data_IF_119338987161
#
_entry.id   IF_119338987161
#
_cell.length_a   1.000
_cell.length_b   1.000
_cell.length_c   1.000
_cell.angle_alpha   90.00
_cell.angle_beta   90.00
_cell.angle_gamma   90.00
#
_symmetry.space_group_name_H-M   'P 1'
#
loop_
_entity.id
_entity.type
_entity.pdbx_description
1 polymer ?
#
# COMPACT_ATOMS: atom_id res chain seq x y z
N UNK A 1 9.53 56.99 -9.62
CA UNK A 1 8.26 55.99 -10.07
C UNK A 1 9.50 54.77 -10.28
N UNK A 2 9.88 54.46 -9.11
CA UNK A 2 10.95 53.00 -8.93
C UNK A 2 10.17 51.62 -9.49
N UNK A 3 10.84 51.62 -10.78
CA UNK A 3 10.18 49.50 -11.25
C UNK A 3 10.97 48.71 -10.50
N UNK A 4 10.54 47.93 -9.80
CA UNK A 4 10.99 47.00 -8.90
C UNK A 4 11.43 46.15 -10.24
N UNK A 5 12.26 45.16 -9.75
CA UNK A 5 12.49 43.98 -10.63
C UNK A 5 11.97 42.95 -10.39
N UNK A 6 10.63 42.31 -11.56
CA UNK A 6 10.27 40.99 -10.97
C UNK A 6 10.90 40.08 -11.35
N UNK A 7 11.20 39.49 -10.01
CA UNK A 7 11.52 38.15 -9.53
C UNK A 7 10.54 36.97 -10.45
N UNK A 8 11.59 36.70 -11.62
CA UNK A 8 10.99 35.67 -12.52
C UNK A 8 11.66 33.79 -11.85
N UNK A 9 10.49 33.71 -10.76
CA UNK A 9 10.89 31.91 -10.41
C UNK A 9 11.40 31.34 -11.56
N UNK A 10 12.43 30.95 -11.51
CA UNK A 10 12.75 29.88 -12.35
C UNK A 10 12.12 29.04 -12.36
N UNK A 11 11.53 27.77 -13.17
CA UNK A 11 10.54 26.49 -13.12
C UNK A 11 11.37 25.58 -12.31
N UNK A 12 11.94 25.47 -11.20
CA UNK A 12 12.65 24.58 -10.44
C UNK A 12 13.08 23.02 -10.99
N UNK A 13 13.79 23.15 -11.87
CA UNK A 13 14.28 21.88 -12.33
C UNK A 13 14.25 20.53 -10.95
N UNK A 14 13.57 19.97 -11.60
CA UNK A 14 13.46 18.65 -10.36
C UNK A 14 15.37 18.13 -10.23
N UNK A 15 15.44 18.08 -8.81
CA UNK A 15 16.64 17.80 -8.30
C UNK A 15 16.94 16.04 -8.28
N UNK A 16 16.07 15.31 -9.15
CA UNK A 16 16.19 14.20 -9.69
C UNK A 16 17.21 13.76 -10.62
N UNK A 17 17.95 13.65 -11.15
CA UNK A 17 18.37 13.03 -12.89
C UNK A 17 17.62 12.34 -13.24
N UNK A 18 18.15 12.21 -14.42
CA UNK A 18 16.84 10.52 -15.33
C UNK A 18 17.34 9.35 -15.11
N UNK A 19 17.97 9.34 -14.10
CA UNK A 19 19.09 7.74 -13.87
C UNK A 19 18.43 7.52 -12.83
N UNK A 20 18.08 8.65 -11.49
CA UNK A 20 17.10 8.44 -10.46
C UNK A 20 15.80 8.24 -10.18
N UNK A 21 15.16 8.76 -11.85
CA UNK A 21 14.02 8.41 -11.91
C UNK A 21 13.97 6.86 -12.56
N UNK A 22 15.29 6.62 -13.27
CA UNK A 22 15.28 5.51 -13.59
C UNK A 22 15.27 4.37 -12.52
N UNK A 23 15.88 4.78 -11.92
CA UNK A 23 16.39 3.69 -10.69
C UNK A 23 15.10 3.74 -9.37
N UNK A 24 14.69 4.94 -9.03
CA UNK A 24 13.01 4.44 -8.74
C UNK A 24 12.06 4.22 -9.51
N UNK A 25 11.77 4.34 -10.65
CA UNK A 25 11.26 3.36 -11.08
C UNK A 25 10.76 1.45 -11.28
N UNK A 26 12.64 1.12 -11.57
CA UNK A 26 12.86 -0.04 -11.53
C UNK A 26 12.95 -0.52 -9.87
N UNK A 27 13.55 0.06 -8.67
CA UNK A 27 12.79 -0.37 -7.64
C UNK A 27 11.45 -0.56 -7.35
N UNK A 28 10.83 0.58 -7.58
CA UNK A 28 8.86 0.35 -7.33
C UNK A 28 8.25 -0.61 -8.56
N UNK A 29 8.89 -1.19 -9.24
CA UNK A 29 8.61 -2.69 -10.14
C UNK A 29 9.10 -3.93 -9.22
N UNK A 30 9.92 -3.50 -8.41
CA UNK A 30 10.64 -5.16 -7.56
C UNK A 30 9.97 -5.11 -6.30
N UNK A 31 8.96 -4.11 -5.93
CA UNK A 31 7.97 -4.07 -4.71
C UNK A 31 6.87 -3.96 -5.05
N UNK A 32 6.30 -4.94 -4.96
CA UNK A 32 4.93 -5.12 -5.18
C UNK A 32 4.03 -3.67 -4.19
N UNK A 33 3.45 -2.91 -4.64
CA UNK A 33 2.71 -2.09 -3.53
C UNK A 33 1.59 -2.86 -3.08
N UNK A 34 1.06 -2.08 -2.11
CA UNK A 34 0.36 -3.02 -0.88
C UNK A 34 -1.32 -2.92 -2.10
N UNK A 35 -1.56 -2.06 -3.07
CA UNK A 35 -2.66 -2.49 -3.42
C UNK A 35 -2.40 -3.50 -5.02
N UNK A 36 -1.11 -3.18 -5.07
CA UNK A 36 -1.12 -4.79 -6.34
C UNK A 36 -0.80 -5.91 -5.20
N UNK A 37 -0.83 -6.17 -4.32
CA UNK A 37 -0.58 -7.30 -3.61
C UNK A 37 -1.88 -7.75 -3.49
N UNK A 38 -2.71 -6.99 -2.97
CA UNK A 38 -4.34 -6.88 -2.52
C UNK A 38 -5.05 -7.31 -3.92
N UNK A 39 -4.55 -6.71 -4.67
CA UNK A 39 -5.18 -7.17 -6.36
C UNK A 39 -5.14 -8.27 -6.71
N UNK A 40 -3.81 -8.73 -6.58
CA UNK A 40 -3.25 -10.12 -6.66
C UNK A 40 -3.91 -11.39 -6.20
N UNK A 41 -3.98 -10.88 -4.99
CA UNK A 41 -4.62 -11.86 -4.08
C UNK A 41 -6.72 -11.75 -3.77
N UNK A 42 -6.98 -10.51 -4.24
CA UNK A 42 -8.07 -10.73 -5.37
C UNK A 42 -8.59 -11.99 -6.38
N UNK A 43 -7.81 -11.88 -7.12
CA UNK A 43 -7.91 -12.63 -8.74
C UNK A 43 -7.42 -13.84 -8.25
N UNK A 44 -6.77 -14.13 -7.31
CA UNK A 44 -6.60 -15.77 -6.85
C UNK A 44 -7.34 -16.39 -6.00
N UNK A 45 -8.19 -15.45 -5.17
CA UNK A 45 -9.60 -15.91 -4.25
C UNK A 45 -10.71 -15.61 -4.96
N UNK A 46 -10.58 -15.40 -6.57
CA UNK A 46 -12.07 -15.44 -7.19
C UNK A 46 -12.40 -14.08 -6.86
N UNK A 47 -12.31 -12.95 -6.39
CA UNK A 47 -12.91 -12.25 -5.77
C UNK A 47 -12.42 -10.52 -6.18
N UNK A 48 -13.18 -9.66 -5.95
CA UNK A 48 -12.73 -8.29 -6.82
C UNK A 48 -12.37 -7.49 -5.79
N UNK A 49 -11.15 -6.86 -5.78
CA UNK A 49 -10.40 -5.62 -5.31
C UNK A 49 -11.47 -5.36 -3.85
N UNK A 50 -12.51 -4.29 -4.70
CA UNK A 50 -13.74 -3.81 -4.16
C UNK A 50 -14.50 -4.74 -3.15
N UNK A 51 -14.69 -6.10 -2.84
CA UNK A 51 -15.25 -6.70 -2.36
C UNK A 51 -14.07 -7.14 -0.97
N UNK A 52 -12.99 -7.43 -1.21
CA UNK A 52 -11.90 -7.24 0.04
C UNK A 52 -11.66 -5.90 0.81
N UNK A 53 -11.43 -4.70 -0.32
CA UNK A 53 -11.35 -3.45 0.42
C UNK A 53 -12.39 -2.97 1.57
N UNK A 54 -13.61 -3.41 1.13
CA UNK A 54 -15.22 -3.03 1.34
C UNK A 54 -15.65 -3.57 2.36
N UNK A 55 -16.67 -3.69 2.83
CA UNK A 55 -17.31 -3.70 4.67
C UNK A 55 -17.83 -5.45 4.57
N UNK A 56 -17.19 -5.95 3.62
CA UNK A 56 -18.17 -7.80 3.26
C UNK A 56 -17.03 -8.23 4.31
N UNK A 57 -18.00 -8.91 5.16
CA UNK A 57 -17.51 -10.09 6.59
C UNK A 57 -17.72 -11.36 6.30
N UNK A 58 -18.20 -11.66 4.92
CA UNK A 58 -18.13 -13.13 4.50
C UNK A 58 -17.09 -13.89 4.96
N UNK A 59 -17.17 -15.10 5.72
CA UNK A 59 -15.20 -16.01 5.81
C UNK A 59 -14.45 -15.82 5.22
N UNK A 60 -14.92 -16.20 3.70
CA UNK A 60 -13.61 -15.64 3.02
C UNK A 60 -13.03 -14.86 2.51
N UNK A 61 -13.59 -13.57 2.27
CA UNK A 61 -13.42 -12.08 2.24
C UNK A 61 -12.37 -12.16 3.55
N UNK A 62 -12.28 -11.74 4.54
CA UNK A 62 -12.10 -11.87 5.94
C UNK A 62 -10.77 -12.91 5.65
N UNK A 63 -10.62 -14.18 5.34
CA UNK A 63 -9.54 -14.77 4.93
C UNK A 63 -8.43 -14.38 4.27
N UNK A 64 -8.98 -13.92 2.87
CA UNK A 64 -8.07 -13.51 2.22
C UNK A 64 -7.76 -11.96 2.58
N UNK A 65 -8.72 -11.21 3.10
CA UNK A 65 -8.09 -9.95 3.75
C UNK A 65 -6.85 -9.99 5.10
N UNK A 66 -6.89 -11.39 5.74
CA UNK A 66 -6.36 -11.06 7.02
C UNK A 66 -4.81 -11.77 6.56
N UNK A 67 -4.43 -12.74 5.37
CA UNK A 67 -3.86 -13.00 4.16
C UNK A 67 -2.53 -11.90 3.68
N UNK A 68 -3.49 -10.67 3.38
CA UNK A 68 -2.76 -9.39 2.33
C UNK A 68 -2.43 -8.77 3.60
N UNK A 69 -3.08 -8.67 5.04
CA UNK A 69 -2.58 -7.69 6.05
C UNK A 69 -1.26 -8.36 6.41
N UNK A 70 -1.48 -9.49 6.60
CA UNK A 70 0.24 -10.47 7.82
C UNK A 70 1.02 -10.31 6.34
N UNK A 71 0.44 -10.64 4.91
CA UNK A 71 1.81 -10.38 3.92
C UNK A 71 2.49 -8.89 3.94
N UNK A 72 1.78 -8.19 3.95
CA UNK A 72 2.16 -7.09 3.76
C UNK A 72 2.64 -6.69 5.16
N UNK A 73 2.55 -6.96 5.83
CA UNK A 73 3.52 -7.04 7.34
C UNK A 73 4.99 -7.60 7.10
N UNK A 74 4.44 -8.49 6.58
CA UNK A 74 5.67 -9.51 6.80
C UNK A 74 6.93 -8.68 5.93
N UNK A 75 6.22 -8.08 4.35
CA UNK A 75 7.27 -7.00 3.60
C UNK A 75 7.41 -5.80 4.35
N UNK A 76 7.43 -5.48 5.46
CA UNK A 76 8.28 -4.72 6.06
C UNK A 76 7.21 -3.30 6.45
N UNK A 77 5.60 -3.35 5.38
CA UNK A 77 4.75 -2.48 5.60
C UNK A 77 4.18 -1.98 6.81
N UNK A 78 3.98 -0.74 7.01
CA UNK A 78 3.37 -0.18 8.69
C UNK A 78 1.58 -0.61 8.59
N UNK A 79 1.69 -0.82 9.97
CA UNK A 79 0.18 -1.18 9.95
C UNK A 79 -0.60 -0.12 8.96
N UNK A 80 -0.14 1.21 9.44
CA UNK A 80 -0.62 2.55 8.74
C UNK A 80 -0.74 2.48 7.19
N UNK A 81 0.17 2.34 6.65
CA UNK A 81 0.45 1.96 5.48
C UNK A 81 -0.64 1.05 4.96
N UNK A 82 -0.73 -0.25 5.26
CA UNK A 82 -1.81 -0.90 5.05
C UNK A 82 -3.38 -0.43 5.29
N UNK A 83 -3.95 0.01 6.21
CA UNK A 83 -4.91 0.55 6.75
C UNK A 83 -5.06 1.52 5.75
N UNK A 84 -4.00 2.44 5.52
CA UNK A 84 -4.59 3.59 4.11
C UNK A 84 -4.87 3.01 3.06
N UNK A 85 -3.97 2.13 2.15
CA UNK A 85 -3.98 1.47 1.25
C UNK A 85 -5.75 0.28 1.07
N UNK A 86 -6.09 0.13 2.19
CA UNK A 86 -7.21 -1.04 2.59
C UNK A 86 -8.04 -0.44 2.61
N UNK A 87 -8.53 1.24 3.24
CA UNK A 87 -9.74 1.76 3.64
C UNK A 87 -9.90 1.69 4.73
N UNK A 88 -9.10 0.87 6.06
CA UNK A 88 -9.71 0.00 7.13
C UNK A 88 -8.83 0.86 8.08
N UNK A 89 -9.87 0.94 9.49
CA UNK A 89 -8.92 1.12 10.77
C UNK A 89 -7.90 1.04 10.80
N UNK A 90 -6.68 1.16 11.68
CA UNK A 90 -5.50 0.49 12.42
C UNK A 90 -5.46 -0.32 13.04
N UNK A 91 -6.76 -0.49 13.94
CA UNK A 91 -6.67 -1.17 15.16
C UNK A 91 -7.54 -2.43 13.87
N UNK A 92 -8.16 -2.41 12.84
CA UNK A 92 -8.34 -3.44 12.45
C UNK A 92 -7.78 -4.26 11.61
N UNK A 93 -6.09 -3.75 11.04
CA UNK A 93 -5.27 -3.91 10.19
C UNK A 93 -4.77 -5.01 11.46
N UNK A 94 -3.75 -4.64 12.96
CA UNK A 94 -3.49 -5.65 13.81
C UNK A 94 -4.24 -6.54 14.35
N UNK A 95 -5.70 -6.67 14.12
CA UNK A 95 -6.12 -8.00 14.72
C UNK A 95 -6.05 -8.78 13.23
N UNK A 96 -5.90 -8.19 12.12
CA UNK A 96 -5.95 -9.20 10.76
C UNK A 96 -4.58 -9.69 10.70
N UNK A 97 -3.54 -8.78 11.22
CA UNK A 97 -2.17 -9.79 11.19
C UNK A 97 -2.13 -10.87 12.48
N UNK A 98 -2.84 -10.33 13.37
CA UNK A 98 -2.66 -11.20 15.02
C UNK A 98 -3.58 -12.69 14.44
N UNK A 99 -4.60 -12.58 13.58
CA UNK A 99 -5.67 -13.55 13.44
C UNK A 99 -4.64 -14.47 12.64
N UNK A 100 -4.48 -14.14 11.62
CA UNK A 100 -3.18 -14.66 10.60
C UNK A 100 -2.24 -15.26 11.04
N UNK A 101 -1.21 -14.93 12.12
CA UNK A 101 -0.56 -15.18 12.63
C UNK A 101 -0.68 -16.24 13.73
N UNK A 102 -1.69 -16.15 14.50
CA UNK A 102 -2.35 -17.13 15.19
C UNK A 102 -2.69 -18.73 14.34
N UNK A 103 -3.22 -18.22 12.95
CA UNK A 103 -3.60 -19.21 12.22
C UNK A 103 -2.17 -20.06 11.56
N UNK A 104 -0.98 -19.61 11.61
CA UNK A 104 0.08 -20.09 11.46
C UNK A 104 1.05 -20.56 12.41
N UNK A 105 0.68 -20.64 14.05
CA UNK A 105 1.56 -21.38 14.81
C UNK A 105 2.42 -19.99 14.95
N UNK A 106 2.47 -18.83 14.83
CA UNK A 106 3.57 -17.68 15.00
C UNK A 106 3.42 -16.91 16.04
N UNK A 107 2.44 -17.05 17.30
CA UNK A 107 2.09 -16.85 18.51
C UNK A 107 0.96 -17.87 19.24
#
# INVERSE_FOLDING_TARGET
MTTLPRIVRQPDASPFTREDVAAIRRASSEVMAIEGIAGEAAKLAGMTFARITGPDRHAAAVKVRDVICYRCNALGYSASDIARALKRDHSTIITAIRREAARRGEI
#
